data_IF_487436948688
#
_entry.id   IF_487436948688
#
_cell.length_a   1.000
_cell.length_b   1.000
_cell.length_c   1.000
_cell.angle_alpha   90.00
_cell.angle_beta   90.00
_cell.angle_gamma   90.00
#
_symmetry.space_group_name_H-M   'P 1'
#
loop_
_entity.id
_entity.type
_entity.pdbx_description
1 polymer ?
#
# COMPACT_ATOMS: atom_id res chain seq x y z
N UNK A 1 -2.69 3.47 12.38
CA UNK A 1 -3.54 3.01 11.46
C UNK A 1 -4.67 2.51 12.23
N UNK A 2 -5.54 2.51 11.77
CA UNK A 2 -7.00 1.99 12.11
C UNK A 2 -7.39 0.60 11.88
N UNK A 3 -7.42 -0.39 12.46
CA UNK A 3 -7.24 -1.83 12.16
C UNK A 3 -8.91 -2.07 10.91
N UNK A 4 -9.79 -1.12 11.12
CA UNK A 4 -10.96 -1.32 10.13
C UNK A 4 -10.43 -0.62 8.80
N UNK A 5 -9.78 0.43 8.70
CA UNK A 5 -8.93 1.50 7.73
C UNK A 5 -7.70 -0.25 6.95
N UNK A 6 -7.28 -0.92 7.48
CA UNK A 6 -6.52 -1.82 6.80
C UNK A 6 -7.50 -2.84 6.40
N UNK A 7 -8.01 -3.36 6.68
CA UNK A 7 -9.29 -4.34 6.56
C UNK A 7 -10.04 -3.80 5.01
N UNK A 8 -10.23 -2.30 5.02
CA UNK A 8 -10.89 -2.47 3.60
C UNK A 8 -10.27 -2.09 2.36
N UNK A 9 -8.48 -1.64 3.11
CA UNK A 9 -7.76 -1.47 1.65
C UNK A 9 -7.47 -2.97 1.73
N UNK A 10 -7.58 -3.60 2.67
CA UNK A 10 -6.95 -5.17 2.57
C UNK A 10 -7.90 -5.95 1.25
N UNK A 11 -9.00 -5.59 1.39
CA UNK A 11 -10.22 -6.19 0.55
C UNK A 11 -10.22 -5.12 -0.82
N UNK A 12 -10.17 -4.30 -0.50
CA UNK A 12 -10.28 -2.92 -1.87
C UNK A 12 -9.14 -3.57 -2.80
N UNK A 13 -8.13 -3.64 -2.09
CA UNK A 13 -6.70 -4.46 -3.01
C UNK A 13 -6.70 -5.60 -3.87
N UNK A 14 -6.96 -6.48 -2.91
CA UNK A 14 -7.47 -7.53 -3.16
C UNK A 14 -8.11 -8.27 -4.86
N UNK A 15 -9.59 -7.60 -4.25
CA UNK A 15 -10.44 -7.37 -5.01
C UNK A 15 -9.76 -6.77 -6.53
N UNK A 16 -8.84 -6.32 -6.99
CA UNK A 16 -7.84 -5.51 -8.17
C UNK A 16 -7.60 -6.95 -8.70
N UNK A 17 -7.21 -7.97 -8.09
CA UNK A 17 -7.26 -9.51 -9.07
C UNK A 17 -5.54 -9.62 -8.88
N UNK A 18 -4.52 -8.95 -8.48
CA UNK A 18 -3.23 -8.51 -8.95
C UNK A 18 -2.29 -9.65 -8.60
N UNK A 19 -1.82 -10.28 -8.87
CA UNK A 19 -0.93 -11.38 -8.80
C UNK A 19 0.09 -11.10 -7.52
N UNK A 20 0.12 -12.20 -6.46
CA UNK A 20 1.12 -12.35 -5.45
C UNK A 20 2.86 -11.73 -5.99
N UNK A 21 2.83 -12.22 -6.97
CA UNK A 21 4.67 -12.24 -8.06
C UNK A 21 5.10 -10.71 -8.89
N UNK A 22 3.30 -10.52 -8.60
CA UNK A 22 3.69 -8.74 -9.58
C UNK A 22 3.10 -7.42 -8.75
N UNK A 23 2.73 -8.01 -7.68
CA UNK A 23 2.31 -7.07 -6.19
C UNK A 23 3.12 -5.39 -6.13
N UNK A 24 4.28 -6.13 -6.07
CA UNK A 24 5.49 -5.13 -6.18
C UNK A 24 5.45 -4.29 -7.15
N UNK A 25 5.74 -4.90 -8.52
CA UNK A 25 5.80 -4.13 -9.26
C UNK A 25 4.44 -3.44 -9.79
N UNK A 26 3.11 -3.80 -9.38
CA UNK A 26 2.23 -2.73 -8.98
C UNK A 26 1.89 -1.65 -8.66
N UNK A 27 2.50 -1.99 -6.52
CA UNK A 27 2.80 -0.91 -5.97
C UNK A 27 3.84 0.05 -6.43
N UNK A 28 4.46 0.17 -7.26
CA UNK A 28 5.74 0.89 -7.63
C UNK A 28 4.94 1.61 -8.93
N UNK A 29 4.28 0.71 -9.96
CA UNK A 29 3.90 1.18 -11.05
C UNK A 29 2.89 2.06 -10.89
N UNK A 30 1.93 2.31 -9.91
CA UNK A 30 0.89 3.12 -9.67
C UNK A 30 1.53 4.10 -8.59
N UNK A 31 2.83 4.08 -8.11
CA UNK A 31 3.29 5.46 -7.09
C UNK A 31 4.23 6.18 -8.08
N UNK A 32 4.88 5.32 -8.81
CA UNK A 32 5.86 6.42 -9.82
C UNK A 32 5.19 6.92 -11.19
N UNK A 33 4.22 6.09 -11.69
CA UNK A 33 3.21 6.34 -12.73
C UNK A 33 2.03 7.57 -12.15
N UNK A 34 2.20 8.07 -10.90
CA UNK A 34 1.11 8.92 -10.97
C UNK A 34 1.82 9.89 -10.75
N UNK A 35 0.73 11.12 -11.66
CA UNK A 35 0.86 12.49 -12.61
C UNK A 35 0.82 13.10 -11.53
N UNK A 36 0.57 13.07 -10.07
CA UNK A 36 -0.12 14.27 -9.21
C UNK A 36 0.70 14.26 -7.91
N UNK A 37 0.43 14.90 -7.45
CA UNK A 37 1.44 15.40 -5.67
C UNK A 37 0.76 14.36 -4.80
N UNK A 38 1.31 14.11 -4.37
CA UNK A 38 1.47 13.12 -2.86
C UNK A 38 1.64 14.23 -1.43
N UNK A 39 0.55 14.59 -0.99
CA UNK A 39 0.23 15.39 0.01
C UNK A 39 0.62 14.52 1.48
N UNK A 40 0.83 15.19 2.39
CA UNK A 40 0.54 14.70 3.59
C UNK A 40 -0.71 15.78 4.46
N UNK A 41 -1.02 15.39 5.43
CA UNK A 41 -2.72 16.00 6.07
C UNK A 41 -2.47 17.31 6.10
N UNK A 42 -0.68 17.12 6.41
CA UNK A 42 -0.22 18.97 7.34
C UNK A 42 -0.01 19.68 5.89
N UNK A 43 -0.56 19.38 4.64
CA UNK A 43 -0.63 19.99 3.50
C UNK A 43 1.41 19.93 2.69
N UNK A 44 2.32 19.27 3.63
CA UNK A 44 3.66 18.89 2.80
C UNK A 44 3.96 17.55 1.87
N UNK A 45 4.33 18.39 0.74
CA UNK A 45 4.44 17.54 -0.34
C UNK A 45 5.92 16.48 0.08
N UNK A 46 5.12 15.50 -0.66
CA UNK A 46 6.18 14.33 -0.37
C UNK A 46 6.31 13.88 -1.92
N UNK A 47 7.70 13.22 -1.99
CA UNK A 47 8.21 12.96 -3.12
C UNK A 47 8.31 11.22 -2.86
N UNK A 48 7.68 10.54 -3.74
CA UNK A 48 7.96 8.81 -3.75
C UNK A 48 9.56 8.38 -3.60
N UNK A 49 10.63 9.90 -4.01
CA UNK A 49 12.24 8.78 -4.21
C UNK A 49 12.49 9.53 -2.53
N UNK A 50 11.97 10.32 -1.84
CA UNK A 50 12.25 10.76 -0.25
C UNK A 50 11.53 9.70 0.14
N UNK A 51 10.69 9.00 0.26
CA UNK A 51 10.40 7.39 0.95
C UNK A 51 11.88 6.57 1.12
N UNK A 52 12.06 6.63 2.29
CA UNK A 52 13.47 5.60 2.46
C UNK A 52 13.03 4.15 2.76
N UNK A 53 11.15 3.89 2.65
CA UNK A 53 10.79 3.14 2.32
C UNK A 53 10.49 1.96 1.05
N UNK A 54 10.79 2.45 0.19
CA UNK A 54 10.28 2.07 -1.14
C UNK A 54 11.47 0.98 -1.71
N UNK A 55 12.60 1.14 -1.65
CA UNK A 55 13.60 0.27 -2.02
C UNK A 55 13.80 -1.00 -0.68
N UNK A 56 14.22 -0.44 0.66
CA UNK A 56 14.19 -1.59 2.01
C UNK A 56 13.02 -2.60 2.63
N UNK A 57 11.66 -1.37 2.15
CA UNK A 57 10.55 -2.12 2.49
C UNK A 57 10.18 -3.59 1.89
N UNK A 58 10.62 -3.87 0.20
CA UNK A 58 10.46 -4.86 -0.18
C UNK A 58 10.81 -5.80 -0.95
N UNK A 59 12.47 -5.72 -0.72
CA UNK A 59 13.20 -6.60 -0.87
C UNK A 59 13.61 -7.92 -0.54
N UNK A 60 12.58 -8.34 0.99
CA UNK A 60 12.88 -8.95 1.63
C UNK A 60 11.01 -9.67 1.54
N UNK A 61 10.91 -10.89 1.08
CA UNK A 61 9.73 -12.20 0.75
C UNK A 61 8.34 -11.84 0.35
N UNK A 62 7.50 -12.06 -0.56
CA UNK A 62 6.72 -12.51 -0.78
C UNK A 62 5.35 -12.85 -0.01
N UNK A 63 6.07 -13.42 1.62
CA UNK A 63 5.21 -14.18 2.23
C UNK A 63 4.11 -13.08 3.12
N UNK A 64 4.24 -11.88 3.23
CA UNK A 64 3.88 -10.70 4.02
C UNK A 64 2.90 -10.58 2.62
N UNK A 65 2.46 -10.27 1.71
CA UNK A 65 1.98 -10.26 0.93
C UNK A 65 0.20 -11.15 1.16
N UNK A 66 0.50 -12.27 1.43
CA UNK A 66 -0.18 -13.43 1.71
C UNK A 66 -1.20 -12.85 2.79
N UNK A 67 -0.22 -12.32 3.80
CA UNK A 67 -0.78 -11.88 5.37
C UNK A 67 -1.11 -10.74 5.31
N UNK A 68 -1.25 -9.79 4.25
CA UNK A 68 -1.97 -8.57 4.12
C UNK A 68 -3.34 -8.57 3.50
N UNK A 69 -3.38 -9.85 2.52
CA UNK A 69 -4.79 -10.71 1.99
C UNK A 69 -5.71 -11.23 2.72
N UNK A 70 -5.15 -11.69 3.86
CA UNK A 70 -5.37 -12.27 5.08
C UNK A 70 -6.46 -10.99 5.97
N UNK A 71 -5.70 -10.21 5.73
CA UNK A 71 -7.06 -8.87 6.59
C UNK A 71 -8.03 -8.78 5.79
N UNK A 72 -8.36 -8.72 4.77
CA UNK A 72 -9.55 -8.87 4.13
C UNK A 72 -10.64 -9.47 4.75
N UNK A 73 -10.68 -10.95 4.85
CA UNK A 73 -10.92 -11.85 5.47
C UNK A 73 -11.53 -11.81 6.86
N UNK A 74 -9.86 -11.55 7.67
CA UNK A 74 -9.72 -11.22 9.00
C UNK A 74 -9.28 -10.57 9.85
N UNK A 75 -10.18 -9.84 10.66
CA UNK A 75 -9.84 -8.64 11.29
C UNK A 75 -8.36 -9.26 12.70
N UNK A 76 -7.14 -7.91 12.17
CA UNK A 76 -6.31 -8.28 13.31
C UNK A 76 -6.11 -8.92 14.51
N UNK A 77 -6.15 -9.57 15.19
CA UNK A 77 -6.20 -9.90 16.44
C UNK A 77 -5.03 -8.56 17.44
N UNK A 78 -4.14 -8.54 16.88
CA UNK A 78 -2.84 -7.91 17.22
C UNK A 78 -2.91 -6.71 16.99
N UNK A 79 -2.61 -5.40 17.85
CA UNK A 79 -1.87 -4.25 16.85
C UNK A 79 -0.82 -4.67 15.54
N UNK A 80 -0.89 -3.48 14.56
CA UNK A 80 0.02 -3.68 13.45
C UNK A 80 1.56 -3.39 14.30
N UNK A 81 2.15 -4.31 14.19
CA UNK A 81 4.01 -3.97 14.21
C UNK A 81 4.34 -2.89 13.44
N UNK A 82 5.26 -1.83 14.01
CA UNK A 82 5.86 -0.50 13.67
C UNK A 82 6.44 -1.03 12.43
N UNK A 83 7.24 -1.79 12.25
CA UNK A 83 8.34 -2.23 11.33
C UNK A 83 7.42 -2.84 9.78
N UNK A 84 6.01 -2.69 9.98
CA UNK A 84 5.07 -3.18 8.76
C UNK A 84 4.16 -2.05 8.77
N UNK A 85 4.19 -0.74 9.33
CA UNK A 85 3.44 0.63 8.80
C UNK A 85 4.41 1.30 7.57
N UNK A 86 5.14 1.13 7.32
CA UNK A 86 5.92 1.51 5.64
C UNK A 86 4.93 1.08 4.81
N UNK A 87 5.18 -0.49 4.70
CA UNK A 87 4.80 -0.92 3.65
C UNK A 87 3.16 -1.03 3.37
N UNK A 88 1.99 -0.68 4.39
CA UNK A 88 0.87 -0.55 4.53
C UNK A 88 0.63 1.10 4.01
N UNK A 89 1.35 1.89 4.48
CA UNK A 89 1.37 3.22 3.61
C UNK A 89 1.81 3.15 2.06
N UNK A 90 2.58 2.31 1.57
CA UNK A 90 2.66 2.61 -0.18
C UNK A 90 2.15 1.84 -0.55
N UNK A 91 1.41 0.26 -0.04
CA UNK A 91 0.01 0.04 -0.50
C UNK A 91 -1.01 1.05 -0.74
N UNK A 92 -1.69 1.66 0.44
CA UNK A 92 -2.78 2.75 0.48
C UNK A 92 -2.23 4.21 -0.69
N UNK A 93 -1.07 4.41 -0.43
CA UNK A 93 -0.65 5.39 -1.95
C UNK A 93 -0.99 4.89 -3.08
N UNK A 94 -0.36 3.97 -3.54
CA UNK A 94 -0.19 2.85 -4.67
C UNK A 94 -2.07 2.85 -5.03
N UNK A 95 -2.66 2.19 -4.13
CA UNK A 95 -4.29 2.23 -4.39
C UNK A 95 -4.87 3.85 -5.10
N UNK A 96 -4.68 4.73 -4.09
CA UNK A 96 -5.11 5.68 -4.03
C UNK A 96 -4.98 6.57 -5.63
N UNK A 97 -3.29 6.76 -5.56
CA UNK A 97 -3.06 6.49 -7.40
C UNK A 97 -3.86 5.95 -7.97
N UNK A 98 -4.33 4.58 -7.99
CA UNK A 98 -4.89 3.67 -9.00
C UNK A 98 -6.04 4.09 -9.44
N UNK A 99 -6.71 4.45 -7.66
CA UNK A 99 -8.00 5.36 -7.97
C UNK A 99 -8.18 6.48 -8.68
N UNK A 100 -7.40 7.31 -8.69
CA UNK A 100 -7.22 8.69 -9.13
C UNK A 100 -7.63 8.67 -10.73
N UNK A 101 -6.54 7.47 -11.40
CA UNK A 101 -6.37 7.38 -12.61
C UNK A 101 -7.81 6.86 -13.01
N UNK A 102 -8.56 6.02 -12.35
CA UNK A 102 -9.83 5.08 -12.97
C UNK A 102 -10.79 6.59 -12.37
N UNK A 103 -10.67 7.09 -12.25
CA UNK A 103 -12.07 8.56 -11.75
C UNK A 103 -11.75 9.35 -12.71
N UNK A 104 -11.12 9.48 -13.54
CA UNK A 104 -10.73 10.60 -15.14
C UNK A 104 -11.36 10.05 -15.81
#
# INVERSE_FOLDING_TARGET
>A
MRRAYLRRLARDVRDLGINRRHFYDWVADEIYGFQGLYMTFDGKMIDPEDLPETEAAFIEEERWVDGFYELADREPKQAVQKKVIPRLRLIAMAYDAYRSRQSK
#
